data_IF_800522579748
#
_entry.id   IF_800522579748
#
_cell.length_a   1.000
_cell.length_b   1.000
_cell.length_c   1.000
_cell.angle_alpha   90.00
_cell.angle_beta   90.00
_cell.angle_gamma   90.00
#
_symmetry.space_group_name_H-M   'P 1'
#
loop_
_entity.id
_entity.type
_entity.pdbx_description
1 polymer ?
#
# COMPACT_ATOMS: atom_id res chain seq x y z
N UNK A 1 21.69 0.58 35.46
CA UNK A 1 21.27 1.74 34.74
C UNK A 1 21.07 1.13 33.60
N UNK A 2 19.84 1.43 33.18
CA UNK A 2 18.80 0.99 31.69
C UNK A 2 18.85 1.91 30.71
N UNK A 3 19.84 1.89 29.75
CA UNK A 3 19.75 2.44 28.59
C UNK A 3 18.56 1.92 28.03
N UNK A 4 17.61 3.58 27.98
CA UNK A 4 16.29 3.10 27.11
C UNK A 4 16.95 2.74 25.60
N UNK A 5 15.83 2.09 25.64
CA UNK A 5 15.75 1.10 24.41
C UNK A 5 15.03 2.18 23.43
N UNK A 6 15.80 2.97 22.73
CA UNK A 6 15.01 3.71 21.64
C UNK A 6 14.31 2.64 21.15
N UNK A 7 13.32 2.31 20.58
CA UNK A 7 12.93 1.16 19.56
C UNK A 7 13.02 2.52 18.08
N UNK A 8 13.12 1.26 16.82
CA UNK A 8 13.60 1.94 15.66
C UNK A 8 12.04 2.23 15.57
N UNK A 9 12.05 3.87 15.01
CA UNK A 9 10.81 3.99 14.15
C UNK A 9 10.43 2.92 13.89
N UNK A 10 8.87 2.94 13.51
CA UNK A 10 8.15 1.78 12.79
C UNK A 10 8.22 2.14 11.29
N UNK A 11 8.85 1.41 10.84
CA UNK A 11 8.71 0.84 9.27
C UNK A 11 7.33 1.19 8.58
N UNK A 12 7.06 1.97 7.78
CA UNK A 12 5.93 2.11 7.25
C UNK A 12 5.83 0.62 5.92
N UNK A 13 5.02 0.46 5.95
CA UNK A 13 4.87 -1.03 4.92
C UNK A 13 3.81 -1.27 4.02
N UNK A 14 3.97 -0.64 2.94
CA UNK A 14 3.05 -0.61 1.80
C UNK A 14 2.45 -1.87 1.05
N UNK A 15 1.28 -2.04 0.62
CA UNK A 15 0.97 -2.82 -0.28
C UNK A 15 -0.16 -2.35 -1.25
N UNK A 16 0.45 -3.35 -1.77
CA UNK A 16 -0.30 -3.19 -3.94
C UNK A 16 -1.75 -3.34 -3.66
N UNK A 17 -2.14 -2.09 -4.17
CA UNK A 17 -4.03 -2.30 -4.11
C UNK A 17 -4.40 -2.04 -5.69
N UNK A 18 -5.15 -2.97 -6.00
CA UNK A 18 -5.80 -2.93 -7.43
C UNK A 18 -7.03 -1.72 -7.35
N UNK A 19 -7.41 -0.91 -7.78
CA UNK A 19 -8.74 -0.21 -7.71
C UNK A 19 -9.59 -0.80 -8.75
N UNK A 20 -11.02 -0.98 -8.14
CA UNK A 20 -12.22 -1.48 -8.74
C UNK A 20 -12.58 -0.44 -9.50
N UNK A 21 -12.60 1.03 -9.42
CA UNK A 21 -13.44 1.91 -10.23
C UNK A 21 -13.11 1.37 -11.82
N UNK A 22 -13.83 2.06 -12.78
CA UNK A 22 -14.01 2.02 -14.04
C UNK A 22 -13.47 3.13 -14.48
N UNK A 23 -12.80 2.95 -15.59
CA UNK A 23 -12.19 4.62 -16.32
C UNK A 23 -10.72 4.17 -16.88
N UNK A 24 -9.87 5.49 -17.20
CA UNK A 24 -8.64 4.96 -17.81
C UNK A 24 -7.72 4.96 -16.30
N UNK A 25 -8.06 5.22 -15.14
CA UNK A 25 -7.22 4.99 -13.86
C UNK A 25 -7.45 3.39 -13.33
N UNK A 26 -8.42 2.92 -13.88
CA UNK A 26 -9.09 1.60 -13.04
C UNK A 26 -8.25 0.46 -12.68
N UNK A 27 -7.37 0.94 -13.91
CA UNK A 27 -6.08 -0.71 -13.87
C UNK A 27 -4.83 0.28 -12.93
N UNK A 28 -5.18 0.90 -12.12
CA UNK A 28 -3.32 1.15 -11.12
C UNK A 28 -3.39 0.69 -10.17
N UNK A 29 -2.07 -0.02 -10.21
CA UNK A 29 -1.99 -0.20 -8.71
C UNK A 29 -1.75 0.92 -7.82
N UNK A 30 -1.99 0.73 -6.70
CA UNK A 30 -1.93 1.67 -5.84
C UNK A 30 -1.51 1.15 -4.44
N UNK A 31 -0.63 2.30 -3.81
CA UNK A 31 -0.24 2.38 -2.12
C UNK A 31 -1.14 2.12 -1.24
N UNK A 32 -1.29 1.15 -0.49
CA UNK A 32 -1.92 1.06 0.95
C UNK A 32 -1.36 1.00 2.45
N UNK A 33 -1.34 1.86 3.16
CA UNK A 33 -0.48 1.58 4.03
C UNK A 33 -0.83 0.65 4.75
N UNK A 34 -0.33 -0.70 5.37
CA UNK A 34 -0.58 -1.63 6.44
C UNK A 34 -0.23 -1.57 7.93
N UNK A 35 -1.20 -1.39 8.38
CA UNK A 35 -1.40 -1.60 9.85
C UNK A 35 -0.87 -3.24 10.90
N UNK A 36 -1.60 -3.92 9.81
CA UNK A 36 -1.95 -5.23 10.34
C UNK A 36 -1.19 -6.38 9.55
N UNK A 37 -0.98 -7.87 10.21
CA UNK A 37 -0.38 -8.78 9.31
C UNK A 37 -0.87 -8.73 8.17
N UNK A 38 0.04 -8.98 6.79
CA UNK A 38 -0.76 -9.53 5.53
C UNK A 38 -1.39 -10.46 5.32
N UNK A 39 -1.60 -11.88 5.89
CA UNK A 39 -2.57 -12.56 5.94
C UNK A 39 -4.48 -11.79 6.03
N UNK A 40 -4.12 -10.94 7.12
CA UNK A 40 -5.17 -9.96 7.31
C UNK A 40 -5.57 -9.25 6.13
N UNK A 41 -5.00 -8.74 6.13
CA UNK A 41 -5.60 -7.13 4.74
C UNK A 41 -5.09 -8.14 3.29
N UNK A 42 -4.91 -9.17 2.87
CA UNK A 42 -4.57 -10.09 1.66
C UNK A 42 -6.16 -9.97 1.42
N UNK A 43 -6.81 -9.39 0.11
CA UNK A 43 -7.88 -9.07 -0.61
C UNK A 43 -9.38 -8.28 0.17
N UNK A 44 -8.68 -7.47 1.12
CA UNK A 44 -9.43 -6.51 1.79
C UNK A 44 -9.65 -5.15 0.66
N UNK A 45 -10.64 -4.11 0.60
CA UNK A 45 -11.07 -3.54 0.16
C UNK A 45 -10.45 -1.84 1.48
N UNK A 46 -9.13 -1.46 0.90
CA UNK A 46 -9.14 0.00 1.60
C UNK A 46 -8.75 1.14 1.03
N UNK A 47 -8.50 2.18 1.46
CA UNK A 47 -8.26 3.46 0.77
C UNK A 47 -6.68 3.38 0.75
N UNK A 48 -6.81 3.74 -0.16
CA UNK A 48 -5.38 3.97 -0.96
C UNK A 48 -4.65 5.20 -0.52
N UNK A 49 -3.02 5.38 -0.90
CA UNK A 49 -2.69 6.79 -0.31
C UNK A 49 -3.33 7.92 -1.15
N UNK A 50 -3.74 7.96 -1.96
CA UNK A 50 -4.26 8.97 -2.95
C UNK A 50 -5.79 8.76 -2.77
N UNK A 51 -6.68 8.35 -1.62
CA UNK A 51 -7.95 8.70 -1.52
C UNK A 51 -8.31 7.58 -2.47
N UNK A 52 -8.03 6.73 -2.84
CA UNK A 52 -9.39 5.58 -4.19
C UNK A 52 -9.52 4.31 -3.31
N UNK A 53 -10.20 3.64 -3.19
CA UNK A 53 -10.57 2.19 -2.75
C UNK A 53 -10.47 1.30 -3.79
N UNK A 54 -9.82 0.30 -3.00
CA UNK A 54 -8.44 -0.59 -4.27
C UNK A 54 -8.37 -2.16 -2.93
N UNK A 55 -8.52 -3.01 -3.80
CA UNK A 55 -8.46 -4.08 -3.14
C UNK A 55 -6.93 -4.81 -3.04
N UNK A 56 -6.46 -5.12 -1.63
CA UNK A 56 -5.17 -5.50 -1.74
C UNK A 56 -4.91 -6.62 -2.21
N UNK A 57 -3.75 -6.64 -2.59
CA UNK A 57 -3.08 -8.18 -3.34
C UNK A 57 -1.55 -8.24 -3.09
N UNK A 58 -1.66 -8.83 -1.46
CA UNK A 58 -0.09 -9.49 -0.92
C UNK A 58 0.42 -10.03 -2.14
N UNK A 59 0.30 -10.59 -3.00
CA UNK A 59 1.07 -11.11 -4.03
C UNK A 59 1.98 -10.50 -4.84
N UNK A 60 1.76 -9.21 -4.80
CA UNK A 60 2.56 -7.89 -5.55
C UNK A 60 3.29 -7.31 -4.71
N UNK A 61 4.33 -6.67 -4.78
CA UNK A 61 5.18 -6.10 -3.99
C UNK A 61 4.41 -4.53 -4.51
N UNK A 62 4.95 -3.23 -3.35
CA UNK A 62 4.88 -2.47 -3.64
C UNK A 62 6.12 -1.67 -3.62
N UNK A 63 6.62 -0.63 -4.75
CA UNK A 63 5.95 -0.60 -5.99
C UNK A 63 5.71 -1.96 -6.55
N UNK A 64 4.41 -2.25 -6.92
CA UNK A 64 4.51 -2.60 -8.64
C UNK A 64 5.27 -2.81 -9.43
N UNK A 65 6.09 -4.08 -9.88
CA UNK A 65 7.05 -4.12 -11.65
C UNK A 65 6.15 -4.03 -12.60
N UNK A 66 5.26 -2.91 -12.61
CA UNK A 66 4.27 -2.79 -13.59
C UNK A 66 4.36 -1.34 -14.16
N UNK A 67 3.73 -1.12 -15.41
CA UNK A 67 3.88 0.51 -15.88
C UNK A 67 2.71 1.43 -15.69
N UNK A 68 1.12 0.17 -14.96
CA UNK A 68 0.16 0.87 -14.26
C UNK A 68 -0.17 1.01 -13.03
N UNK A 69 1.29 1.94 -12.24
CA UNK A 69 1.36 2.13 -11.40
C UNK A 69 0.87 4.11 -10.93
N UNK A 70 -0.14 3.65 -10.17
CA UNK A 70 -0.22 5.03 -9.18
C UNK A 70 0.63 6.22 -9.20
N UNK A 71 0.97 7.43 -9.97
CA UNK A 71 1.98 8.33 -9.37
C UNK A 71 2.05 8.94 -7.55
N UNK A 72 0.86 9.29 -7.91
CA UNK A 72 0.58 9.84 -6.72
C UNK A 72 1.07 8.77 -5.30
N UNK A 73 0.52 7.68 -5.49
CA UNK A 73 0.98 6.40 -4.31
C UNK A 73 2.15 6.40 -4.53
N UNK A 74 2.81 6.44 -5.62
CA UNK A 74 4.32 6.65 -5.83
C UNK A 74 4.80 7.48 -5.02
N UNK A 75 4.62 8.56 -4.87
CA UNK A 75 5.06 9.88 -4.50
C UNK A 75 4.79 9.98 -3.04
N UNK A 76 3.49 9.61 -2.66
CA UNK A 76 3.00 9.59 -1.21
C UNK A 76 3.94 8.64 -0.08
N UNK A 77 4.39 7.32 -0.93
CA UNK A 77 5.31 6.34 -0.35
C UNK A 77 6.40 6.71 -0.28
N UNK A 78 6.48 7.35 -0.68
CA UNK A 78 8.33 7.78 -0.37
C UNK A 78 8.99 8.23 0.89
#
# INVERSE_FOLDING_TARGET
MTTPTVAPAPVTVYAAARSRAHGPTAALWHAVEVHRPTLEVDGACELTLCGSLARIMTDVSWPAPARDVCPVCVTLSR
#
